data_IF_716073464574
#
_entry.id   IF_716073464574
#
_cell.length_a   1.000
_cell.length_b   1.000
_cell.length_c   1.000
_cell.angle_alpha   90.00
_cell.angle_beta   90.00
_cell.angle_gamma   90.00
#
_symmetry.space_group_name_H-M   'P 1'
#
loop_
_entity.id
_entity.type
_entity.pdbx_description
1 polymer ?
#
# COMPACT_ATOMS: atom_id res chain seq x y z
N UNK A 1 21.35 -19.60 -20.42
CA UNK A 1 21.19 -18.11 -20.30
C UNK A 1 20.12 -18.18 -19.24
N UNK A 2 20.26 -18.10 -17.73
CA UNK A 2 19.47 -17.80 -16.89
C UNK A 2 18.94 -16.13 -16.45
N UNK A 3 18.13 -15.42 -16.77
CA UNK A 3 17.97 -14.05 -16.29
C UNK A 3 17.36 -14.21 -14.93
N UNK A 4 18.52 -13.33 -13.91
CA UNK A 4 18.03 -13.44 -12.44
C UNK A 4 16.62 -12.50 -12.52
N UNK A 5 15.23 -12.75 -12.31
CA UNK A 5 14.56 -12.05 -12.31
C UNK A 5 14.75 -11.45 -10.51
N UNK A 6 14.95 -10.55 -10.62
CA UNK A 6 14.94 -9.53 -9.43
C UNK A 6 14.12 -9.93 -8.72
N UNK A 7 13.53 -10.25 -7.00
CA UNK A 7 12.82 -10.28 -6.38
C UNK A 7 11.93 -9.41 -6.04
N UNK A 8 11.16 -9.76 -6.71
CA UNK A 8 9.53 -8.76 -7.06
C UNK A 8 9.18 -8.03 -5.20
N UNK A 9 9.71 -7.02 -4.83
CA UNK A 9 9.19 -6.10 -3.47
C UNK A 9 7.78 -5.92 -3.71
N UNK A 10 6.87 -5.90 -4.74
CA UNK A 10 5.76 -5.43 -4.78
C UNK A 10 5.17 -5.40 -6.18
N UNK A 11 3.61 -6.31 -6.46
CA UNK A 11 3.31 -6.28 -7.88
C UNK A 11 2.18 -5.13 -7.82
N UNK A 12 2.52 -4.71 -9.09
CA UNK A 12 1.55 -3.38 -9.37
C UNK A 12 0.24 -4.08 -10.10
N UNK A 13 -0.89 -4.40 -9.11
CA UNK A 13 -2.15 -5.20 -9.86
C UNK A 13 -3.00 -4.54 -11.06
N UNK A 14 -2.71 -3.05 -11.13
CA UNK A 14 -3.49 -2.56 -12.04
C UNK A 14 -2.34 -1.34 -12.52
N UNK A 15 -2.16 -1.77 -13.41
CA UNK A 15 -1.47 -0.30 -14.53
C UNK A 15 -2.44 1.07 -14.75
N UNK A 16 -3.41 0.70 -14.99
CA UNK A 16 -4.41 1.48 -15.48
C UNK A 16 -5.58 2.49 -14.69
N UNK A 17 -5.65 1.38 -13.28
CA UNK A 17 -6.03 2.72 -12.23
C UNK A 17 -5.13 3.26 -11.63
N UNK A 18 -3.82 3.11 -11.80
CA UNK A 18 -2.95 3.68 -11.27
C UNK A 18 -2.24 5.03 -12.04
N UNK A 19 -2.57 4.93 -13.53
CA UNK A 19 -1.75 5.78 -14.66
C UNK A 19 -3.76 6.71 -14.81
N UNK A 20 -4.75 6.32 -14.16
CA UNK A 20 -6.51 7.21 -14.18
C UNK A 20 -6.25 7.79 -13.25
N UNK A 21 -5.49 7.66 -12.02
CA UNK A 21 -5.92 8.53 -10.85
C UNK A 21 -5.54 9.44 -10.60
N UNK A 22 -6.94 10.11 -10.19
CA UNK A 22 -7.21 11.80 -10.33
C UNK A 22 -6.90 12.43 -8.92
N UNK A 23 -6.18 11.62 -7.89
CA UNK A 23 -5.64 12.47 -6.78
C UNK A 23 -4.69 13.13 -7.02
N UNK A 24 -4.00 13.92 -5.91
CA UNK A 24 -2.04 14.54 -6.31
C UNK A 24 -0.83 13.30 -6.36
N UNK A 25 -0.45 13.98 -7.33
CA UNK A 25 0.86 13.10 -7.71
C UNK A 25 1.93 13.92 -7.72
N UNK A 26 2.79 13.88 -6.52
CA UNK A 26 4.48 14.24 -6.79
C UNK A 26 5.40 13.83 -7.55
N UNK A 27 6.26 14.51 -7.65
CA UNK A 27 7.63 14.15 -8.37
C UNK A 27 8.60 14.67 -7.16
N UNK A 28 9.71 13.70 -7.51
CA UNK A 28 11.04 13.87 -6.59
C UNK A 28 12.17 13.67 -7.74
N UNK A 29 12.74 14.71 -7.90
CA UNK A 29 14.11 13.97 -8.77
C UNK A 29 15.37 13.50 -7.55
N UNK A 30 16.09 12.61 -7.65
CA UNK A 30 17.11 12.19 -6.47
C UNK A 30 18.44 11.74 -7.67
N UNK A 31 19.72 12.07 -6.92
CA UNK A 31 20.71 11.36 -7.26
C UNK A 31 21.13 10.18 -5.91
N UNK A 32 21.93 9.52 -6.42
CA UNK A 32 22.25 8.15 -5.60
C UNK A 32 23.43 8.08 -6.40
N UNK A 33 24.77 7.88 -5.77
CA UNK A 33 25.90 6.66 -5.82
C UNK A 33 25.58 5.79 -6.96
N UNK A 34 26.50 5.54 -8.08
CA UNK A 34 26.35 4.80 -8.79
C UNK A 34 26.59 3.29 -8.62
N UNK A 35 27.19 3.05 -7.21
CA UNK A 35 27.57 2.20 -6.37
C UNK A 35 26.43 1.36 -5.91
N UNK A 36 25.27 2.31 -5.74
CA UNK A 36 24.68 1.20 -4.54
C UNK A 36 23.19 1.04 -5.40
N UNK A 37 23.71 0.53 -6.45
CA UNK A 37 22.67 -0.45 -7.31
C UNK A 37 22.09 -1.66 -6.36
N UNK A 38 20.88 -1.92 -6.66
CA UNK A 38 20.31 -2.87 -5.83
C UNK A 38 20.01 -2.88 -4.68
N UNK A 39 20.74 -1.69 -3.93
CA UNK A 39 20.41 -1.21 -2.07
C UNK A 39 19.32 -1.03 -2.29
N UNK A 40 18.94 -0.55 -0.43
CA UNK A 40 17.77 -0.39 0.14
C UNK A 40 18.32 1.37 0.87
N UNK A 41 17.69 1.90 0.50
CA UNK A 41 18.20 3.53 0.64
C UNK A 41 16.71 4.37 1.21
N UNK A 42 17.23 5.26 2.30
CA UNK A 42 16.09 6.27 2.64
C UNK A 42 16.24 7.47 1.89
N UNK A 43 15.03 7.65 2.15
CA UNK A 43 14.39 9.45 1.14
C UNK A 43 13.44 9.76 2.27
N UNK A 44 14.21 11.03 2.54
CA UNK A 44 13.26 11.88 2.94
C UNK A 44 12.54 13.00 2.37
N UNK A 45 11.39 12.81 1.76
CA UNK A 45 10.75 13.70 1.13
C UNK A 45 10.69 15.19 1.30
N UNK A 46 10.97 15.99 0.80
CA UNK A 46 10.80 17.51 1.06
C UNK A 46 9.57 17.57 1.53
N UNK A 47 9.14 18.81 2.29
CA UNK A 47 8.06 19.72 2.40
C UNK A 47 7.08 20.11 1.23
N UNK A 48 7.98 20.18 0.13
CA UNK A 48 7.34 20.42 -1.07
C UNK A 48 7.78 19.59 -2.43
N UNK A 49 7.00 18.80 -2.78
CA UNK A 49 7.60 18.32 -4.10
C UNK A 49 6.59 18.94 -5.67
N UNK A 50 7.22 18.51 -6.51
CA UNK A 50 6.54 19.04 -8.05
C UNK A 50 5.54 18.14 -8.03
N UNK A 51 4.57 18.64 -8.91
CA UNK A 51 3.08 17.93 -9.34
C UNK A 51 3.79 17.29 -10.43
N UNK A 52 3.56 15.90 -10.83
CA UNK A 52 3.92 15.21 -11.58
C UNK A 52 3.20 14.99 -12.95
N UNK A 53 2.04 15.88 -12.56
CA UNK A 53 1.11 16.06 -14.14
C UNK A 53 1.69 17.02 -14.79
N UNK A 54 2.17 18.44 -14.37
CA UNK A 54 2.78 19.47 -15.06
C UNK A 54 3.82 19.80 -14.78
N UNK A 55 4.72 18.94 -14.46
CA UNK A 55 6.53 19.17 -14.18
C UNK A 55 6.79 20.39 -13.82
N UNK A 56 5.07 21.25 -12.65
CA UNK A 56 6.30 22.30 -11.96
C UNK A 56 4.70 24.16 -12.71
N UNK A 57 4.44 23.53 -13.98
CA UNK A 57 3.66 24.28 -14.76
C UNK A 57 2.61 24.82 -13.98
N UNK A 58 1.58 23.80 -13.40
CA UNK A 58 0.67 24.24 -12.67
C UNK A 58 -0.76 23.57 -13.45
N UNK A 59 -1.18 23.38 -12.92
CA UNK A 59 -2.79 22.22 -13.67
C UNK A 59 -3.83 22.72 -12.20
N UNK A 60 -4.97 22.35 -12.60
CA UNK A 60 -6.31 22.09 -11.71
C UNK A 60 -6.05 20.84 -10.84
N UNK A 61 -5.35 19.84 -11.21
CA UNK A 61 -4.75 18.66 -10.02
C UNK A 61 -4.25 19.31 -9.27
N UNK A 62 -3.37 20.07 -9.28
CA UNK A 62 -2.47 20.82 -7.97
C UNK A 62 -3.16 22.62 -7.79
N UNK A 63 -4.43 22.60 -8.26
CA UNK A 63 -5.03 23.74 -7.88
C UNK A 63 -3.64 25.42 -8.32
N UNK A 64 -2.99 24.87 -9.68
CA UNK A 64 -2.25 25.92 -10.50
C UNK A 64 -0.91 26.64 -9.66
N UNK A 65 -0.33 25.38 -8.27
CA UNK A 65 0.67 25.50 -7.66
C UNK A 65 2.02 25.01 -8.47
N UNK A 66 2.09 24.44 -9.24
CA UNK A 66 2.98 23.33 -9.80
C UNK A 66 3.50 22.62 -8.75
N UNK A 67 2.71 21.79 -7.41
CA UNK A 67 3.64 21.26 -6.72
C UNK A 67 2.51 21.11 -5.80
N UNK A 68 2.69 19.80 -4.58
CA UNK A 68 2.23 19.37 -3.47
C UNK A 68 2.86 19.86 -1.93
N UNK A 69 1.85 20.05 -1.39
CA UNK A 69 2.98 20.39 0.12
C UNK A 69 2.58 18.95 0.69
N UNK A 70 3.72 18.06 1.30
CA UNK A 70 3.38 17.07 2.07
C UNK A 70 3.66 17.49 4.11
N UNK A 71 2.88 16.58 4.32
CA UNK A 71 2.51 16.66 5.74
C UNK A 71 3.68 16.49 6.39
N UNK A 72 3.78 16.59 7.46
CA UNK A 72 4.67 15.59 8.64
C UNK A 72 6.22 16.59 9.03
N UNK A 73 6.72 16.09 9.74
CA UNK A 73 8.23 16.35 10.01
C UNK A 73 9.30 15.74 9.08
N UNK A 74 10.63 15.67 9.15
CA UNK A 74 11.02 14.40 8.23
C UNK A 74 11.00 13.18 8.65
N UNK A 75 10.77 12.79 9.70
CA UNK A 75 10.26 10.84 9.76
C UNK A 75 9.06 10.40 10.00
N UNK A 76 8.51 11.48 9.48
CA UNK A 76 6.70 11.22 8.97
C UNK A 76 7.19 11.37 7.55
N UNK A 77 8.38 11.86 6.85
CA UNK A 77 8.49 11.87 5.21
C UNK A 77 9.43 11.25 4.75
N UNK A 78 9.86 10.34 6.02
CA UNK A 78 10.82 9.37 5.66
C UNK A 78 10.22 8.08 4.95
N UNK A 79 10.56 7.60 3.79
CA UNK A 79 10.09 6.45 2.90
C UNK A 79 11.37 5.45 2.52
N UNK A 80 11.70 4.57 2.68
CA UNK A 80 12.31 3.59 2.29
C UNK A 80 11.79 2.75 0.91
N UNK A 81 12.81 2.51 -0.06
CA UNK A 81 13.00 2.32 -1.40
C UNK A 81 14.55 1.42 -1.67
N UNK A 82 14.20 -0.01 -2.37
CA UNK A 82 14.90 -0.77 -3.18
C UNK A 82 15.45 0.16 -4.27
N UNK A 83 15.92 0.27 -4.46
CA UNK A 83 16.69 0.32 -5.59
C UNK A 83 16.95 -1.25 -6.97
N UNK A 84 16.26 -0.84 -8.33
CA UNK A 84 16.91 -1.64 -9.06
C UNK A 84 18.15 -2.31 -8.81
N UNK A 85 18.82 -3.28 -9.00
CA UNK A 85 19.93 -4.50 -9.73
C UNK A 85 20.58 -3.18 -10.33
N UNK A 86 20.14 -2.80 -11.64
CA UNK A 86 20.44 -2.21 -12.10
C UNK A 86 19.66 -1.05 -12.62
N UNK A 87 20.51 -0.02 -13.34
CA UNK A 87 19.48 1.24 -13.94
C UNK A 87 20.83 2.13 -14.17
N UNK A 88 21.12 2.26 -15.56
CA UNK A 88 22.21 3.18 -16.23
C UNK A 88 22.26 4.49 -16.37
N UNK A 89 21.00 4.95 -16.80
CA UNK A 89 20.13 6.56 -16.44
C UNK A 89 19.43 6.99 -16.00
N UNK A 90 18.71 5.70 -14.82
CA UNK A 90 17.65 6.32 -13.96
C UNK A 90 16.61 5.56 -14.04
N UNK A 91 15.64 5.45 -13.02
CA UNK A 91 14.99 4.66 -12.74
C UNK A 91 13.53 5.44 -12.02
N UNK A 92 11.97 5.35 -12.10
CA UNK A 92 11.39 5.61 -11.40
C UNK A 92 10.65 5.36 -11.14
N UNK A 93 10.50 5.13 -9.61
CA UNK A 93 9.98 4.28 -8.31
C UNK A 93 8.54 5.37 -7.99
N UNK A 94 7.69 3.95 -8.40
CA UNK A 94 5.82 4.76 -8.17
C UNK A 94 5.52 4.12 -6.38
N UNK A 95 5.43 5.25 -5.63
CA UNK A 95 5.35 4.76 -4.22
C UNK A 95 3.25 5.32 -4.27
N UNK A 96 2.78 4.50 -3.28
CA UNK A 96 1.39 4.69 -3.61
C UNK A 96 1.45 4.74 -2.04
N UNK A 97 0.55 6.27 -2.05
CA UNK A 97 0.35 6.54 -0.07
C UNK A 97 1.37 6.35 0.46
N UNK A 98 2.22 7.27 -0.25
CA UNK A 98 3.38 7.14 0.64
C UNK A 98 3.05 8.23 2.18
N UNK A 99 2.32 8.66 2.46
CA UNK A 99 2.19 9.26 3.83
C UNK A 99 1.26 9.10 4.44
N UNK A 100 0.64 7.47 4.65
CA UNK A 100 -0.70 6.83 5.01
C UNK A 100 -1.86 6.71 4.21
N UNK A 101 -2.80 6.47 4.66
CA UNK A 101 -4.69 6.53 4.29
C UNK A 101 -5.43 7.56 4.39
N UNK A 102 -4.92 8.14 5.30
CA UNK A 102 -6.05 9.43 5.57
C UNK A 102 -5.43 10.48 5.04
N UNK A 103 -5.56 10.54 3.29
CA UNK A 103 -6.08 11.04 2.53
C UNK A 103 -5.59 12.70 2.56
N UNK A 104 -4.86 13.57 3.33
CA UNK A 104 -4.61 15.01 3.49
C UNK A 104 -3.13 15.27 2.38
N UNK A 105 -2.58 14.15 2.16
CA UNK A 105 -1.29 14.00 1.29
C UNK A 105 -1.43 13.58 -0.30
N UNK A 106 -0.03 13.24 -0.66
CA UNK A 106 -0.36 12.54 -2.04
C UNK A 106 -0.73 11.21 -2.52
N UNK A 107 -1.69 11.26 -3.15
CA UNK A 107 -1.43 9.68 -3.50
C UNK A 107 -0.46 8.60 -4.59
N UNK A 108 0.44 9.21 -4.83
CA UNK A 108 1.16 8.71 -5.96
C UNK A 108 2.59 9.68 -5.45
N UNK A 109 4.13 9.19 -5.11
CA UNK A 109 5.12 9.74 -5.72
C UNK A 109 5.39 9.29 -6.42
N UNK A 110 6.00 9.66 -7.46
CA UNK A 110 7.44 9.77 -8.43
C UNK A 110 8.51 9.78 -8.21
N UNK A 111 9.42 8.83 -7.48
CA UNK A 111 10.84 9.31 -6.79
C UNK A 111 11.73 8.58 -8.47
N UNK A 112 12.13 9.96 -9.07
CA UNK A 112 13.15 9.41 -10.13
C UNK A 112 14.79 9.28 -9.74
N UNK A 113 14.80 8.75 -9.49
CA UNK A 113 16.36 8.09 -9.26
C UNK A 113 17.41 8.14 -10.46
N UNK A 114 18.55 8.78 -10.09
CA UNK A 114 19.54 9.08 -11.44
C UNK A 114 21.07 9.11 -10.73
N UNK A 115 21.27 7.90 -11.54
CA UNK A 115 23.31 7.62 -11.13
C UNK A 115 23.51 8.58 -11.01
N UNK A 116 24.82 8.50 -9.71
CA UNK A 116 25.11 9.91 -9.94
C UNK A 116 26.56 9.60 -9.13
N UNK A 117 27.06 10.66 -8.92
CA UNK A 117 28.71 10.77 -8.47
C UNK A 117 28.20 10.78 -6.92
N UNK A 118 27.11 11.90 -5.95
CA UNK A 118 26.92 11.79 -4.34
C UNK A 118 25.16 11.73 -4.52
N UNK A 119 25.50 11.09 -3.39
CA UNK A 119 23.88 11.04 -2.89
C UNK A 119 23.08 12.67 -2.51
N UNK A 120 21.80 13.14 -3.11
CA UNK A 120 21.28 14.62 -2.85
C UNK A 120 20.76 14.32 -1.29
N UNK A 121 20.53 15.46 -0.49
CA UNK A 121 20.61 15.93 0.30
C UNK A 121 19.08 14.84 0.73
N UNK A 122 19.02 14.17 2.05
CA UNK A 122 17.86 13.17 2.66
C UNK A 122 18.02 12.17 1.71
N UNK A 123 19.69 11.78 1.31
CA UNK A 123 19.24 10.38 0.61
C UNK A 123 20.27 9.69 1.33
N UNK A 124 19.82 8.28 1.96
CA UNK A 124 20.81 7.63 3.00
C UNK A 124 20.58 6.16 2.79
N UNK A 125 22.61 5.55 2.38
CA UNK A 125 21.98 4.44 1.89
C UNK A 125 21.66 3.10 3.54
N UNK A 126 20.80 2.50 3.46
CA UNK A 126 20.48 1.78 4.42
C UNK A 126 21.34 0.32 3.86
N UNK A 127 22.16 -0.43 5.24
CA UNK A 127 22.41 -1.34 5.08
C UNK A 127 21.58 -2.51 5.13
N UNK A 128 21.50 -3.56 3.89
CA UNK A 128 20.63 -4.33 3.56
C UNK A 128 20.19 -4.94 4.69
N UNK A 129 19.03 -4.59 5.62
CA UNK A 129 18.37 -5.70 7.11
C UNK A 129 18.69 -7.45 6.19
N UNK A 130 19.28 -7.71 7.87
CA UNK A 130 19.52 -9.40 7.48
C UNK A 130 17.95 -9.77 6.46
N UNK A 131 17.93 -10.66 5.75
CA UNK A 131 16.93 -11.37 5.00
C UNK A 131 16.40 -11.79 6.31
N UNK A 132 15.27 -11.18 6.50
CA UNK A 132 13.81 -11.35 7.64
C UNK A 132 13.69 -12.92 7.26
N UNK A 133 14.40 -13.88 7.60
CA UNK A 133 13.63 -15.50 7.58
C UNK A 133 12.14 -14.85 7.32
N UNK A 134 11.57 -15.54 6.24
CA UNK A 134 10.16 -15.67 5.81
C UNK A 134 9.22 -15.79 7.25
N UNK A 135 8.61 -14.98 8.30
CA UNK A 135 7.92 -15.07 8.93
C UNK A 135 6.44 -15.36 8.59
N UNK A 136 6.72 -17.10 8.58
CA UNK A 136 5.85 -17.58 8.59
C UNK A 136 4.72 -17.23 10.12
N UNK A 137 3.58 -16.36 9.43
CA UNK A 137 2.12 -15.87 10.27
C UNK A 137 2.44 -17.56 10.62
N UNK A 138 2.09 -17.78 12.05
CA UNK A 138 1.31 -19.31 12.72
C UNK A 138 0.37 -19.35 11.66
N UNK A 139 0.09 -20.55 11.15
CA UNK A 139 -0.96 -20.74 10.30
C UNK A 139 -2.08 -21.15 11.63
N UNK A 140 -2.47 -19.96 11.75
CA UNK A 140 -4.42 -20.10 13.00
C UNK A 140 -4.57 -21.72 12.82
N UNK A 141 -4.62 -22.43 13.60
CA UNK A 141 -5.04 -24.09 13.63
C UNK A 141 -6.18 -24.11 12.79
N UNK A 142 -6.47 -24.41 11.60
CA UNK A 142 -7.73 -24.59 10.83
C UNK A 142 -8.34 -25.06 12.11
N UNK A 143 -9.28 -24.56 12.76
CA UNK A 143 -10.14 -25.38 13.03
C UNK A 143 -11.03 -26.41 12.22
N UNK A 144 -10.82 -27.65 12.64
CA UNK A 144 -11.82 -28.88 11.90
C UNK A 144 -13.16 -28.32 12.11
N UNK A 145 -13.70 -27.87 11.00
CA UNK A 145 -15.39 -28.06 10.68
C UNK A 145 -15.62 -28.86 11.02
N UNK A 146 -16.00 -29.17 12.42
CA UNK A 146 -17.21 -30.82 13.01
C UNK A 146 -18.13 -30.32 11.72
N UNK A 147 -18.35 -30.71 11.09
CA UNK A 147 -19.58 -30.94 10.19
C UNK A 147 -20.38 -32.02 11.17
N UNK A 148 -21.18 -31.93 11.96
CA UNK A 148 -22.41 -32.41 12.65
C UNK A 148 -23.69 -32.08 12.23
N UNK A 149 -23.67 -32.91 11.39
CA UNK A 149 -24.99 -33.28 10.41
C UNK A 149 -26.34 -33.21 11.89
N UNK A 150 -27.01 -32.31 11.75
CA UNK A 150 -28.18 -32.52 12.98
C UNK A 150 -29.66 -31.98 11.56
N UNK A 151 -30.16 -33.02 11.02
CA UNK A 151 -31.49 -32.97 10.56
C UNK A 151 -32.02 -32.86 11.66
N UNK A 152 -33.06 -32.14 10.99
CA UNK A 152 -34.90 -32.52 12.36
C UNK A 152 -34.88 -31.74 13.27
N UNK A 153 -34.68 -31.06 13.38
CA UNK A 153 -35.13 -30.67 14.96
C UNK A 153 -35.94 -29.36 15.09
N UNK A 154 -36.57 -28.33 14.46
CA UNK A 154 -37.13 -26.91 13.67
C UNK A 154 -38.31 -26.75 13.80
N UNK A 155 -38.99 -28.10 13.98
CA UNK A 155 -40.62 -28.30 13.69
C UNK A 155 -41.54 -28.60 14.75
N UNK A 156 -41.29 -29.05 15.91
CA UNK A 156 -41.94 -29.65 16.54
C UNK A 156 -42.13 -28.35 17.94
N UNK A 157 -41.45 -27.31 18.31
CA UNK A 157 -41.48 -26.39 19.08
C UNK A 157 -42.40 -25.35 18.55
N UNK A 158 -43.18 -25.02 17.57
CA UNK A 158 -44.23 -24.31 17.16
C UNK A 158 -45.81 -24.63 17.18
N UNK A 159 -45.57 -26.07 16.91
CA UNK A 159 -47.38 -27.08 17.63
C UNK A 159 -47.49 -27.43 18.54
N UNK A 160 -46.50 -27.12 19.16
CA UNK A 160 -46.83 -27.09 20.86
C UNK A 160 -47.58 -26.29 21.72
N UNK A 161 -47.27 -25.01 21.20
CA UNK A 161 -47.39 -23.73 21.24
C UNK A 161 -49.02 -23.03 20.76
N UNK A 162 -49.14 -23.40 19.50
CA UNK A 162 -50.27 -23.30 18.91
C UNK A 162 -51.79 -24.30 19.36
N UNK A 163 -51.58 -25.61 19.95
CA UNK A 163 -52.32 -26.07 20.79
C UNK A 163 -52.34 -25.62 22.06
N UNK A 164 -51.95 -25.18 22.65
CA UNK A 164 -52.09 -24.55 24.30
C UNK A 164 -52.82 -23.32 24.37
N UNK A 165 -52.68 -22.67 22.53
CA UNK A 165 -53.23 -21.42 22.73
C UNK A 165 -54.94 -21.51 21.86
N UNK A 166 -55.34 -22.77 21.94
CA UNK A 166 -56.45 -23.40 21.14
C UNK A 166 -57.49 -23.81 22.30
N UNK A 167 -56.57 -24.56 23.28
CA UNK A 167 -57.40 -24.89 24.23
C UNK A 167 -58.11 -23.79 25.30
N UNK A 168 -56.88 -22.90 25.65
CA UNK A 168 -57.29 -21.73 26.11
C UNK A 168 -58.39 -20.95 25.88
N UNK A 169 -58.79 -20.59 24.44
CA UNK A 169 -59.92 -19.95 23.75
C UNK A 169 -60.74 -20.84 24.11
N UNK A 170 -61.02 -22.53 23.99
CA UNK A 170 -61.80 -23.09 24.18
C UNK A 170 -62.75 -23.46 25.45
N UNK A 171 -62.34 -23.08 26.45
CA UNK A 171 -62.69 -23.72 27.69
C UNK A 171 -62.31 -21.70 28.40
N UNK A 172 -62.44 -20.73 27.80
CA UNK A 172 -62.46 -19.36 28.02
C UNK A 172 -64.17 -18.78 27.83
N UNK A 173 -64.69 -19.87 27.21
CA UNK A 173 -66.39 -18.69 26.63
C UNK A 173 -67.30 -19.78 27.07
#
# INVERSE_FOLDING_TARGET
>A
MNGAMGEALSRVLDPTALDACDKPRGRLVIEVPRGWAGAVIEVVIPKRVTCARCDGGGCDGCGRRGGHRVPGEDEERLVRVRLPAAFEGGVVLRILRPFGEDGAGIAQLLIEARAGEAASVGVTWCEPAAPEAPSREPEAPRAAALSFGAGRAATVVTIALALAALVAFAVGR
#
